data_IF_344149816058
#
_entry.id   IF_344149816058
#
_cell.length_a   1.000
_cell.length_b   1.000
_cell.length_c   1.000
_cell.angle_alpha   90.00
_cell.angle_beta   90.00
_cell.angle_gamma   90.00
#
_symmetry.space_group_name_H-M   'P 1'
#
loop_
_entity.id
_entity.type
_entity.pdbx_description
1 polymer ?
#
# COMPACT_ATOMS: atom_id res chain seq x y z
N UNK A 1 3.87 10.14 11.48
CA UNK A 1 4.64 8.58 11.14
C UNK A 1 4.65 7.55 11.41
N UNK A 2 4.81 6.65 10.52
CA UNK A 2 4.50 5.34 10.98
C UNK A 2 5.99 4.75 11.69
N UNK A 3 5.69 5.13 13.22
CA UNK A 3 6.95 4.86 13.76
C UNK A 3 7.56 3.02 14.13
N UNK A 4 6.23 2.34 14.24
CA UNK A 4 6.84 1.09 14.72
C UNK A 4 7.30 -0.09 13.12
N UNK A 5 8.18 -0.87 13.73
CA UNK A 5 8.66 -1.56 13.24
C UNK A 5 8.67 -3.17 14.09
N UNK A 6 8.04 -3.92 13.94
CA UNK A 6 7.97 -5.27 14.57
C UNK A 6 8.49 -6.35 13.67
N UNK A 7 8.96 -7.54 14.52
CA UNK A 7 9.01 -8.93 13.42
C UNK A 7 7.47 -9.56 13.30
N UNK A 8 7.94 -10.06 12.09
CA UNK A 8 6.79 -10.83 11.39
C UNK A 8 6.61 -12.12 12.46
N UNK A 9 5.85 -12.69 12.56
CA UNK A 9 5.36 -13.68 13.23
C UNK A 9 5.59 -14.83 12.71
N UNK A 10 6.33 -15.85 13.63
CA UNK A 10 7.35 -17.07 13.05
C UNK A 10 6.79 -18.12 12.15
N UNK A 11 5.25 -18.11 12.62
CA UNK A 11 4.32 -19.04 11.89
C UNK A 11 4.04 -18.27 10.65
N UNK A 12 4.32 -17.27 10.39
CA UNK A 12 4.49 -16.14 9.13
C UNK A 12 5.37 -16.57 8.25
N UNK A 13 6.66 -16.83 9.04
CA UNK A 13 7.91 -16.80 7.91
C UNK A 13 7.82 -18.21 7.23
N UNK A 14 8.66 -18.31 6.12
CA UNK A 14 8.73 -19.25 5.03
C UNK A 14 10.51 -19.63 5.35
N UNK A 15 10.39 -21.06 5.70
CA UNK A 15 11.84 -21.42 5.87
C UNK A 15 13.06 -21.54 4.30
N UNK A 16 13.85 -20.52 4.46
CA UNK A 16 14.64 -20.47 2.79
C UNK A 16 15.52 -21.71 3.14
N UNK A 17 14.79 -21.87 1.94
CA UNK A 17 16.47 -23.02 1.17
C UNK A 17 18.12 -22.63 1.47
N UNK A 18 18.59 -23.21 1.09
CA UNK A 18 20.71 -23.08 1.36
C UNK A 18 21.02 -21.85 0.24
N UNK A 19 20.17 -22.09 -1.19
CA UNK A 19 20.76 -20.82 -1.66
C UNK A 19 20.03 -19.87 -1.54
N UNK A 20 18.89 -20.05 -1.26
CA UNK A 20 18.14 -18.48 -0.54
C UNK A 20 18.87 -17.57 0.65
N UNK A 21 19.69 -18.25 1.15
CA UNK A 21 20.14 -18.01 2.36
C UNK A 21 21.31 -17.57 2.16
N UNK A 22 22.06 -17.95 1.12
CA UNK A 22 23.56 -17.83 0.49
C UNK A 22 23.18 -16.45 -0.23
N UNK A 23 21.65 -15.45 -0.26
CA UNK A 23 21.52 -14.60 -1.29
C UNK A 23 22.17 -13.03 -0.75
N UNK A 24 23.27 -12.68 -1.48
CA UNK A 24 23.79 -11.01 -1.13
C UNK A 24 23.48 -9.78 -1.74
N UNK A 25 23.55 -8.85 -1.14
CA UNK A 25 23.49 -7.29 -1.57
C UNK A 25 21.66 -7.68 -2.33
N UNK A 26 21.70 -6.68 -3.32
CA UNK A 26 20.41 -7.08 -3.66
C UNK A 26 19.87 -7.91 -3.86
N UNK A 27 20.21 -8.98 -4.49
CA UNK A 27 19.40 -10.38 -4.38
C UNK A 27 18.41 -11.20 -3.43
N UNK A 28 19.37 -10.58 -1.88
CA UNK A 28 18.59 -10.39 -1.28
C UNK A 28 16.71 -10.23 -1.20
N UNK A 29 16.63 -9.46 -2.03
CA UNK A 29 15.41 -8.15 -2.21
C UNK A 29 14.12 -9.67 -3.06
N UNK A 30 14.40 -9.93 -3.83
CA UNK A 30 14.22 -11.27 -4.26
C UNK A 30 13.60 -12.45 -3.43
N UNK A 31 14.57 -12.44 -2.70
CA UNK A 31 13.92 -13.85 -1.80
C UNK A 31 12.49 -13.69 -0.99
N UNK A 32 11.43 -14.52 -1.08
CA UNK A 32 10.16 -14.40 -0.13
C UNK A 32 10.59 -14.87 1.20
N UNK A 33 10.55 -14.24 2.02
CA UNK A 33 10.43 -14.63 2.86
C UNK A 33 9.32 -15.11 3.95
N UNK A 34 8.24 -14.64 3.86
CA UNK A 34 7.10 -14.78 4.38
C UNK A 34 5.73 -15.07 3.65
N UNK A 35 4.21 -15.51 4.08
CA UNK A 35 3.22 -15.83 3.18
C UNK A 35 2.26 -14.06 3.20
N UNK A 36 3.27 -13.29 3.46
CA UNK A 36 2.94 -11.26 3.53
C UNK A 36 4.28 -10.85 2.72
N UNK A 37 4.48 -11.20 1.35
CA UNK A 37 5.90 -10.31 0.61
C UNK A 37 6.31 -9.10 0.46
N UNK A 38 4.83 -8.90 0.43
CA UNK A 38 4.96 -7.36 0.14
C UNK A 38 4.98 -6.52 1.05
N UNK A 39 5.38 -6.93 2.44
CA UNK A 39 5.41 -5.90 3.91
C UNK A 39 6.69 -6.65 4.35
N UNK A 40 7.45 -7.74 4.06
CA UNK A 40 8.52 -8.30 5.12
C UNK A 40 9.81 -7.83 4.44
N UNK A 41 10.21 -6.77 5.21
CA UNK A 41 11.99 -6.94 5.36
C UNK A 41 12.73 -8.08 5.21
N UNK A 42 13.50 -7.63 4.78
CA UNK A 42 15.32 -8.13 4.46
C UNK A 42 15.39 -9.23 5.83
N UNK A 43 15.12 -8.62 6.39
CA UNK A 43 15.57 -8.65 8.31
C UNK A 43 14.56 -9.49 8.64
N UNK A 44 13.13 -9.74 8.03
CA UNK A 44 12.06 -10.27 8.32
C UNK A 44 11.30 -9.21 9.51
N UNK A 45 11.34 -8.16 9.51
CA UNK A 45 10.70 -7.53 10.01
C UNK A 45 9.65 -6.61 9.07
N UNK A 46 8.66 -5.60 9.74
CA UNK A 46 7.64 -4.81 9.08
C UNK A 46 7.84 -3.80 9.71
N UNK A 47 7.46 -2.89 8.79
CA UNK A 47 6.40 -1.23 9.88
C UNK A 47 4.90 -1.47 9.60
N UNK A 48 4.17 -1.26 10.61
CA UNK A 48 3.09 -1.58 11.20
C UNK A 48 2.82 -0.31 11.58
N UNK A 49 1.22 -0.15 11.33
CA UNK A 49 0.09 0.74 11.57
C UNK A 49 -1.06 -0.19 12.51
N UNK A 50 -1.51 -0.14 13.45
CA UNK A 50 -2.73 -0.80 14.23
C UNK A 50 -3.97 0.13 14.07
N UNK A 51 -4.82 0.06 14.03
CA UNK A 51 -6.34 0.34 13.89
C UNK A 51 -7.08 -0.34 15.09
N UNK A 52 -7.78 0.70 15.62
CA UNK A 52 -8.68 0.64 16.78
C UNK A 52 -10.05 0.78 15.92
N UNK A 53 -11.21 0.18 16.80
CA UNK A 53 -12.37 0.02 16.09
C UNK A 53 -12.98 1.36 16.73
N UNK A 54 -12.82 1.92 18.05
CA UNK A 54 -13.18 2.29 18.57
C UNK A 54 -12.80 4.15 18.12
N UNK A 55 -11.60 4.29 17.38
CA UNK A 55 -11.38 5.48 16.86
C UNK A 55 -11.45 5.90 15.43
N UNK A 56 -11.25 4.24 15.02
CA UNK A 56 -11.43 4.48 13.34
C UNK A 56 -12.39 3.43 12.65
N UNK A 57 -13.62 3.46 13.13
CA UNK A 57 -14.45 2.31 12.70
C UNK A 57 -14.69 1.71 11.67
N UNK A 58 -14.58 2.59 10.41
CA UNK A 58 -15.11 2.51 8.99
C UNK A 58 -14.09 1.99 8.52
N UNK A 59 -12.62 2.29 9.05
CA UNK A 59 -11.49 1.13 8.49
C UNK A 59 -11.11 -0.17 9.14
N UNK A 60 -11.72 -0.13 10.63
CA UNK A 60 -11.52 -1.11 11.28
C UNK A 60 -12.59 -2.38 10.29
N UNK A 61 -13.80 -2.03 10.08
CA UNK A 61 -14.73 -2.95 9.26
C UNK A 61 -14.17 -3.11 7.78
N UNK A 62 -13.34 -2.35 7.37
CA UNK A 62 -12.88 -2.61 6.16
C UNK A 62 -12.13 -3.51 6.18
N UNK A 63 -11.19 -3.59 6.92
CA UNK A 63 -10.17 -4.47 7.08
C UNK A 63 -10.70 -5.88 8.13
N UNK A 64 -11.52 -5.56 8.40
CA UNK A 64 -12.29 -7.46 9.06
C UNK A 64 -13.53 -7.95 8.09
N UNK A 65 -14.05 -6.80 7.20
CA UNK A 65 -14.44 -7.69 6.07
C UNK A 65 -13.07 -8.33 4.87
N UNK A 66 -12.26 -7.35 4.62
CA UNK A 66 -11.00 -7.90 3.83
C UNK A 66 -10.62 -9.37 4.48
N UNK A 67 -10.24 -9.34 5.49
CA UNK A 67 -10.09 -10.87 6.22
C UNK A 67 -10.94 -11.88 6.36
N UNK A 68 -12.23 -11.40 6.34
CA UNK A 68 -13.17 -12.59 6.35
C UNK A 68 -13.17 -13.01 5.06
N UNK A 69 -13.21 -12.04 4.17
CA UNK A 69 -13.13 -12.36 2.95
C UNK A 69 -11.51 -13.32 2.15
N UNK A 70 -10.80 -13.04 2.55
CA UNK A 70 -9.73 -13.93 1.87
C UNK A 70 -8.68 -14.17 3.00
N UNK A 71 -8.68 -14.23 4.12
CA UNK A 71 -8.65 -14.81 5.06
C UNK A 71 -6.79 -13.88 5.60
N UNK A 72 -6.31 -12.96 4.76
CA UNK A 72 -5.52 -12.13 5.25
C UNK A 72 -5.93 -10.85 5.81
N UNK A 73 -5.37 -11.03 7.48
CA UNK A 73 -6.09 -9.62 8.74
C UNK A 73 -5.31 -8.17 8.27
N UNK A 74 -4.38 -8.46 6.98
CA UNK A 74 -3.76 -6.95 7.35
C UNK A 74 -3.88 -6.95 5.58
N UNK A 75 -3.58 -5.01 5.28
CA UNK A 75 -3.86 -4.28 3.92
C UNK A 75 -2.68 -3.86 4.22
N UNK A 76 -2.20 -3.49 2.79
CA UNK A 76 -1.27 -2.34 2.38
C UNK A 76 -1.36 -0.86 2.62
N UNK A 77 -1.02 -0.53 3.22
CA UNK A 77 -1.50 1.41 3.58
C UNK A 77 0.11 2.26 3.00
N UNK A 78 -0.17 3.03 1.93
CA UNK A 78 0.79 3.87 0.96
C UNK A 78 0.08 5.11 1.10
N UNK A 79 0.81 6.27 0.94
CA UNK A 79 0.62 7.41 0.48
C UNK A 79 -0.50 7.20 -0.48
N UNK A 80 -1.33 8.48 -0.56
CA UNK A 80 -2.26 8.53 -1.33
C UNK A 80 -1.76 10.13 -2.35
N UNK A 81 -0.89 9.13 -3.31
CA UNK A 81 0.03 10.64 -4.39
C UNK A 81 0.79 9.92 -5.34
N UNK A 82 1.18 10.56 -5.88
CA UNK A 82 2.28 10.16 -7.09
C UNK A 82 3.64 10.81 -6.58
N UNK A 83 4.33 10.07 -6.78
CA UNK A 83 5.91 10.76 -6.39
C UNK A 83 6.43 11.91 -6.99
N UNK A 84 6.90 13.06 -6.06
CA UNK A 84 7.07 13.84 -6.53
C UNK A 84 5.74 15.55 -5.67
N UNK A 85 4.35 14.75 -5.61
CA UNK A 85 3.15 15.19 -5.20
C UNK A 85 2.95 15.22 -3.82
N UNK A 86 2.74 16.10 -2.95
CA UNK A 86 2.08 15.49 -1.26
C UNK A 86 0.91 14.85 -0.99
N UNK A 87 0.67 14.64 -0.14
CA UNK A 87 -0.74 14.12 -0.11
C UNK A 87 -2.00 14.87 -0.19
N UNK A 88 -3.07 14.12 -0.89
CA UNK A 88 -3.97 14.91 -1.51
C UNK A 88 -5.43 15.02 -0.28
N UNK A 89 -5.91 16.31 -0.07
CA UNK A 89 -6.35 16.89 0.75
C UNK A 89 -7.98 17.34 0.64
N UNK A 90 -8.34 17.33 -0.46
CA UNK A 90 -9.21 17.63 -1.21
C UNK A 90 -9.92 16.63 -2.44
N UNK A 91 -11.15 16.67 -2.37
CA UNK A 91 -11.93 15.53 -3.51
C UNK A 91 -11.87 15.87 -4.88
N UNK A 92 -10.94 17.11 -5.35
CA UNK A 92 -10.19 17.43 -6.72
C UNK A 92 -8.86 16.74 -6.82
N UNK A 93 -8.39 16.79 -5.88
CA UNK A 93 -6.72 16.19 -5.66
C UNK A 93 -7.32 14.74 -5.57
N UNK A 94 -7.64 14.10 -4.94
CA UNK A 94 -8.06 12.80 -4.56
C UNK A 94 -8.49 11.99 -6.50
N UNK A 95 -9.58 12.96 -7.05
CA UNK A 95 -10.06 12.68 -8.27
C UNK A 95 -8.41 12.58 -9.47
N UNK A 96 -7.89 13.67 -9.36
CA UNK A 96 -6.86 13.33 -10.13
C UNK A 96 -6.06 12.91 -9.58
N UNK A 97 -5.05 12.54 -8.77
CA UNK A 97 -4.43 11.38 -8.74
C UNK A 97 -4.95 9.98 -9.10
N UNK A 98 -5.81 9.73 -8.76
CA UNK A 98 -6.77 8.23 -8.82
C UNK A 98 -6.99 8.58 -10.58
N UNK A 99 -7.26 9.86 -11.49
CA UNK A 99 -7.02 9.55 -12.23
C UNK A 99 -5.47 9.50 -13.54
N UNK A 100 -4.69 9.64 -12.67
CA UNK A 100 -3.07 9.90 -13.33
C UNK A 100 -2.65 8.52 -12.99
N UNK A 101 -3.03 7.51 -11.68
CA UNK A 101 -2.32 6.43 -11.22
C UNK A 101 -2.77 5.24 -12.37
N UNK A 102 -2.47 3.68 -11.99
CA UNK A 102 -3.02 3.15 -12.17
C UNK A 102 -4.30 2.07 -11.00
N UNK A 103 -4.65 2.88 -10.62
CA UNK A 103 -5.57 2.57 -9.30
C UNK A 103 -7.00 1.87 -9.87
N UNK A 104 -7.39 0.93 -9.58
CA UNK A 104 -8.75 0.36 -9.77
C UNK A 104 -9.82 1.59 -9.84
N UNK A 105 -10.10 1.56 -8.41
CA UNK A 105 -11.12 1.71 -7.67
C UNK A 105 -10.85 3.00 -6.65
N UNK A 106 -11.76 4.65 -6.90
CA UNK A 106 -11.58 5.32 -5.62
C UNK A 106 -12.83 5.21 -4.44
N UNK A 107 -13.09 5.22 -3.79
CA UNK A 107 -13.34 5.54 -2.74
C UNK A 107 -13.73 6.20 -1.77
N UNK A 108 -14.35 7.81 -1.77
CA UNK A 108 -14.05 8.59 -1.42
C UNK A 108 -15.50 9.18 -1.01
N UNK A 109 -15.85 8.84 0.36
CA UNK A 109 -16.99 9.24 1.90
C UNK A 109 -17.93 7.81 1.06
N UNK A 110 -18.88 8.31 0.53
CA UNK A 110 -20.01 7.52 0.43
C UNK A 110 -20.18 7.44 -1.39
N UNK A 111 -18.80 7.72 -2.31
CA UNK A 111 -18.71 7.52 -3.36
C UNK A 111 -17.41 6.23 -3.64
N UNK A 112 -17.80 5.48 -4.64
CA UNK A 112 -17.06 4.45 -5.51
C UNK A 112 -17.19 4.84 -6.29
N UNK A 113 -15.82 5.02 -7.15
CA UNK A 113 -15.83 5.12 -8.77
C UNK A 113 -14.84 3.72 -9.09
N UNK A 114 -15.43 3.83 -10.47
CA UNK A 114 -14.52 2.29 -10.76
C UNK A 114 -14.00 3.12 -12.09
N UNK A 115 -12.64 3.11 -12.47
CA UNK A 115 -11.67 3.88 -13.28
C UNK A 115 -12.49 3.38 -14.71
N UNK A 116 -12.37 2.27 -14.67
CA UNK A 116 -13.26 1.79 -16.24
C UNK A 116 -14.36 2.12 -16.67
N UNK A 117 -15.44 3.15 -15.55
CA UNK A 117 -16.37 3.84 -15.57
C UNK A 117 -16.15 5.32 -16.30
N UNK A 118 -15.20 6.00 -15.84
CA UNK A 118 -14.63 6.92 -16.09
C UNK A 118 -14.28 7.50 -17.42
N UNK A 119 -14.40 8.94 -17.88
CA UNK A 119 -14.12 9.41 -19.19
C UNK A 119 -12.34 9.35 -19.24
N UNK A 120 -11.65 9.35 -20.18
CA UNK A 120 -10.36 8.52 -20.69
C UNK A 120 -9.69 10.12 -20.34
N UNK A 121 -8.66 10.25 -18.78
CA UNK A 121 -7.94 11.62 -18.75
C UNK A 121 -7.18 12.09 -19.74
N UNK A 122 -7.65 13.23 -19.95
CA UNK A 122 -6.64 14.09 -21.09
C UNK A 122 -5.68 15.01 -20.35
N UNK A 123 -4.07 14.56 -20.32
CA UNK A 123 -3.56 15.69 -19.31
C UNK A 123 -2.93 16.77 -19.92
N UNK A 124 -3.56 18.26 -19.49
CA UNK A 124 -3.34 19.34 -20.29
C UNK A 124 -1.98 20.08 -19.74
N UNK A 125 -1.56 19.47 -18.94
CA UNK A 125 0.28 19.56 -18.77
C UNK A 125 0.87 18.91 -18.06
N UNK A 126 2.33 18.75 -18.43
CA UNK A 126 3.28 17.99 -18.10
C UNK A 126 3.64 18.73 -16.26
N UNK A 127 2.65 18.23 -15.85
CA UNK A 127 2.69 18.10 -14.05
C UNK A 127 4.17 17.89 -13.07
N UNK A 128 5.37 16.92 -14.40
CA UNK A 128 6.41 16.22 -13.58
C UNK A 128 7.59 17.11 -13.95
N UNK A 129 6.98 18.67 -14.43
CA UNK A 129 8.23 19.51 -14.11
C UNK A 129 7.92 20.75 -13.73
N UNK A 130 6.51 20.53 -12.55
CA UNK A 130 5.88 21.45 -11.37
C UNK A 130 6.46 21.01 -10.26
N UNK A 131 6.85 20.03 -9.90
CA UNK A 131 7.37 19.55 -8.49
C UNK A 131 8.88 18.84 -9.04
N UNK A 132 10.03 19.22 -8.29
CA UNK A 132 11.22 18.77 -8.49
C UNK A 132 11.27 17.24 -7.78
N UNK A 133 11.75 16.27 -8.68
CA UNK A 133 11.42 14.55 -8.05
C UNK A 133 12.97 14.63 -6.75
N UNK A 134 12.54 15.24 -5.60
CA UNK A 134 14.08 14.78 -4.56
C UNK A 134 14.25 13.22 -5.43
#
# INVERSE_FOLDING_TARGET
YMLLVADVRQERLRCLTDAEKQAQGFDKLRVVRSDMPAITHVDNSARVQTINRNDHPLYYEMVAAFHKKTGCPVVINTSFNVRGEPIVCTPEESYTCFMRTKMDYLCMGSFLLDKTEQEPWEEEDDWREEFELD
#
